data_IF_248771545871
#
_entry.id   IF_248771545871
#
_cell.length_a   1.000
_cell.length_b   1.000
_cell.length_c   1.000
_cell.angle_alpha   90.00
_cell.angle_beta   90.00
_cell.angle_gamma   90.00
#
_symmetry.space_group_name_H-M   'P 1'
#
loop_
_entity.id
_entity.type
_entity.pdbx_description
1 polymer ?
#
# COMPACT_ATOMS: atom_id res chain seq x y z
N UNK A 1 -15.24 3.68 0.30
CA UNK A 1 -14.42 3.67 -0.90
C UNK A 1 -13.06 2.59 -0.17
N UNK A 2 -12.80 2.54 0.67
CA UNK A 2 -12.40 0.92 0.51
C UNK A 2 -12.44 -0.46 -0.04
N UNK A 3 -13.45 -0.67 -0.42
CA UNK A 3 -13.54 -1.58 -1.23
C UNK A 3 -13.03 -1.41 -2.24
N UNK A 4 -12.11 -0.28 -2.85
CA UNK A 4 -11.68 -0.18 -3.82
C UNK A 4 -10.08 -0.99 -3.35
N UNK A 5 -9.37 -0.31 -2.84
CA UNK A 5 -7.92 -0.51 -2.00
C UNK A 5 -7.83 -2.35 -1.71
N UNK A 6 -8.91 -2.82 -0.88
CA UNK A 6 -9.13 -4.21 -0.56
C UNK A 6 -9.40 -5.15 -1.47
N UNK A 7 -10.01 -4.89 -2.64
CA UNK A 7 -10.49 -5.93 -3.70
C UNK A 7 -8.81 -5.63 -4.97
N UNK A 8 -8.52 -4.41 -5.44
CA UNK A 8 -7.68 -4.30 -5.77
C UNK A 8 -6.21 -4.72 -5.33
N UNK A 9 -6.08 -4.69 -3.92
CA UNK A 9 -4.75 -5.72 -3.16
C UNK A 9 -5.31 -7.22 -3.04
N UNK A 10 -6.49 -7.26 -2.86
CA UNK A 10 -6.60 -8.83 -2.36
C UNK A 10 -6.13 -9.84 -4.27
N UNK A 11 -6.68 -9.29 -5.24
CA UNK A 11 -6.63 -9.24 -6.64
C UNK A 11 -5.12 -9.25 -7.08
N UNK A 12 -4.73 -8.11 -7.28
CA UNK A 12 -3.40 -7.62 -7.55
C UNK A 12 -2.33 -8.17 -6.71
N UNK A 13 -2.32 -8.02 -5.68
CA UNK A 13 -1.28 -8.58 -4.55
C UNK A 13 -1.21 -10.18 -4.67
N UNK A 14 -2.47 -10.74 -4.32
CA UNK A 14 -2.29 -12.46 -4.43
C UNK A 14 -2.00 -12.75 -6.13
N UNK A 15 -2.16 -12.31 -7.03
CA UNK A 15 -1.37 -12.88 -8.33
C UNK A 15 -0.12 -12.27 -8.52
N UNK A 16 0.60 -11.43 -7.71
CA UNK A 16 1.88 -10.91 -7.65
C UNK A 16 2.41 -12.01 -6.71
N UNK A 17 1.69 -12.19 -5.59
CA UNK A 17 2.27 -13.70 -4.44
C UNK A 17 2.49 -14.99 -5.26
N UNK A 18 1.61 -15.17 -5.64
CA UNK A 18 1.62 -16.49 -6.50
C UNK A 18 2.64 -16.80 -7.66
N UNK A 19 2.74 -15.20 -8.49
CA UNK A 19 3.66 -15.72 -9.33
C UNK A 19 5.40 -15.89 -8.65
N UNK A 20 5.34 -15.00 -7.80
CA UNK A 20 6.70 -14.67 -6.99
C UNK A 20 6.83 -16.22 -6.60
N UNK A 21 6.48 -16.89 -5.37
CA UNK A 21 6.43 -18.23 -4.94
C UNK A 21 6.66 -19.13 -6.08
N UNK A 22 5.70 -19.13 -7.06
CA UNK A 22 5.47 -20.59 -7.99
C UNK A 22 6.02 -20.71 -9.31
N UNK A 23 6.13 -19.22 -9.73
CA UNK A 23 6.94 -19.15 -10.99
C UNK A 23 7.93 -18.93 -11.21
N UNK A 24 8.30 -17.51 -10.93
CA UNK A 24 9.38 -16.40 -10.49
C UNK A 24 10.77 -17.68 -10.07
N UNK A 25 11.30 -17.85 -11.02
CA UNK A 25 12.86 -18.65 -10.90
C UNK A 25 13.87 -17.97 -9.67
N UNK A 26 14.86 -18.97 -8.96
CA UNK A 26 16.31 -18.36 -8.18
C UNK A 26 16.62 -17.14 -8.60
N UNK A 27 16.27 -16.40 -9.98
CA UNK A 27 17.18 -15.06 -10.26
C UNK A 27 17.24 -13.82 -9.52
N UNK A 28 15.66 -13.59 -8.42
CA UNK A 28 15.49 -12.93 -7.63
C UNK A 28 16.29 -12.66 -6.15
N UNK A 29 16.33 -14.14 -5.62
CA UNK A 29 17.12 -14.72 -4.52
C UNK A 29 16.33 -13.84 -3.66
N UNK A 30 16.61 -13.21 -2.42
CA UNK A 30 16.17 -12.58 -1.26
C UNK A 30 15.37 -11.59 -1.50
N UNK A 31 15.51 -10.82 -2.75
CA UNK A 31 13.99 -9.82 -2.89
C UNK A 31 12.68 -10.44 -3.16
N UNK A 32 12.30 -11.59 -3.14
CA UNK A 32 11.34 -12.05 -3.33
C UNK A 32 10.46 -11.77 -1.73
N UNK A 33 11.27 -12.05 -0.61
CA UNK A 33 10.78 -12.17 0.50
C UNK A 33 10.26 -10.63 0.68
N UNK A 34 10.90 -9.95 0.30
CA UNK A 34 10.83 -8.27 -0.21
C UNK A 34 9.13 -7.84 -0.95
N UNK A 35 9.19 -8.52 -1.80
CA UNK A 35 7.73 -8.32 -2.77
C UNK A 35 6.89 -8.83 -2.08
N UNK A 36 7.04 -10.05 -1.40
CA UNK A 36 5.81 -11.04 -0.92
C UNK A 36 5.49 -10.17 0.44
N UNK A 37 6.48 -9.49 1.19
CA UNK A 37 5.98 -8.95 2.62
C UNK A 37 5.11 -7.32 2.19
N UNK A 38 5.62 -7.29 1.24
CA UNK A 38 5.39 -5.96 0.62
C UNK A 38 3.48 -6.39 0.25
N UNK A 39 2.99 -7.08 -0.07
CA UNK A 39 1.98 -7.30 -0.42
C UNK A 39 1.29 -8.15 0.57
N UNK A 40 1.65 -8.49 1.68
CA UNK A 40 1.36 -8.79 2.73
C UNK A 40 0.85 -7.46 3.28
N UNK A 41 1.80 -6.63 3.84
CA UNK A 41 1.39 -5.54 4.82
C UNK A 41 0.46 -4.75 3.79
N UNK A 42 0.43 -4.52 2.15
CA UNK A 42 -0.47 -3.99 1.62
C UNK A 42 -2.02 -4.55 1.65
N UNK A 43 -2.13 -5.62 1.63
CA UNK A 43 -3.33 -6.16 2.10
C UNK A 43 -4.29 -6.28 3.19
N UNK A 44 -3.37 -6.68 4.47
CA UNK A 44 -3.65 -6.01 5.98
C UNK A 44 -4.14 -4.71 5.88
N UNK A 45 -3.33 -3.23 5.06
CA UNK A 45 -3.26 -2.24 5.39
C UNK A 45 -4.69 -1.82 4.82
N UNK A 46 -5.30 -2.61 3.26
CA UNK A 46 -6.42 -2.21 2.46
C UNK A 46 -7.42 -3.10 3.72
N UNK A 47 -7.25 -3.77 4.24
CA UNK A 47 -8.10 -4.56 5.29
C UNK A 47 -8.59 -4.09 6.33
N UNK A 48 -7.71 -3.32 6.95
CA UNK A 48 -7.78 -2.19 8.25
C UNK A 48 -8.73 -1.18 7.83
N UNK A 49 -8.69 -0.39 6.38
CA UNK A 49 -9.47 0.75 5.65
C UNK A 49 -10.83 0.10 5.38
N UNK A 50 -10.97 -1.11 5.10
CA UNK A 50 -12.15 -2.04 5.24
C UNK A 50 -12.90 -2.69 6.28
N UNK A 51 -12.18 -2.94 7.07
CA UNK A 51 -12.85 -3.60 8.25
C UNK A 51 -13.58 -1.94 9.39
N UNK A 52 -12.62 -1.16 9.37
CA UNK A 52 -12.64 0.15 10.49
C UNK A 52 -13.12 1.15 10.19
N UNK A 53 -13.80 1.57 8.55
CA UNK A 53 -14.04 2.39 7.58
C UNK A 53 -14.02 4.50 8.34
N UNK A 54 -13.11 4.30 8.19
CA UNK A 54 -12.40 6.02 8.80
C UNK A 54 -12.25 6.88 7.59
N UNK A 55 -12.66 8.02 8.39
CA UNK A 55 -13.36 9.04 7.57
C UNK A 55 -12.07 9.98 7.69
N UNK A 56 -11.56 10.67 6.44
CA UNK A 56 -10.80 11.96 6.51
C UNK A 56 -11.13 13.45 6.34
N UNK A 57 -11.18 14.41 6.89
CA UNK A 57 -11.94 15.59 6.89
C UNK A 57 -11.14 17.07 6.96
N UNK A 58 -10.74 17.48 6.07
CA UNK A 58 -10.15 18.81 6.43
C UNK A 58 -11.12 20.20 6.32
N UNK A 59 -10.76 20.30 7.77
CA UNK A 59 -11.96 21.35 8.58
C UNK A 59 -10.72 22.70 8.69
N UNK A 60 -10.76 24.22 7.71
CA UNK A 60 -10.11 25.17 8.08
C UNK A 60 -8.50 24.81 8.65
N UNK A 61 -8.44 25.00 9.77
CA UNK A 61 -7.39 24.71 10.71
C UNK A 61 -6.88 23.58 10.88
N UNK A 62 -7.73 22.57 10.80
CA UNK A 62 -7.70 20.91 10.84
C UNK A 62 -7.62 20.12 10.46
N UNK A 63 -7.32 18.97 10.40
CA UNK A 63 -7.44 17.53 10.03
C UNK A 63 -7.92 16.46 10.60
N UNK A 64 -9.49 16.12 9.94
CA UNK A 64 -9.60 15.13 11.37
C UNK A 64 -10.06 13.90 10.92
N UNK A 65 -10.04 12.73 11.74
CA UNK A 65 -9.82 11.83 11.27
C UNK A 65 -10.76 10.98 12.75
N UNK A 66 -11.87 10.20 11.76
CA UNK A 66 -12.99 9.63 12.94
C UNK A 66 -13.39 8.55 12.10
N UNK A 67 -14.14 7.79 12.97
CA UNK A 67 -14.97 6.75 12.40
C UNK A 67 -16.81 6.98 12.56
N UNK A 68 -17.40 6.69 11.78
CA UNK A 68 -19.17 6.75 12.13
C UNK A 68 -19.80 5.70 12.78
N UNK A 69 -18.70 4.20 12.77
CA UNK A 69 -19.15 3.01 12.80
C UNK A 69 -18.09 2.36 14.01
N UNK A 70 -18.76 1.63 14.92
CA UNK A 70 -17.71 0.42 15.67
C UNK A 70 -18.32 -0.27 15.28
N UNK A 71 -17.25 -1.16 14.31
CA UNK A 71 -17.01 -2.67 14.17
C UNK A 71 -16.42 -3.58 14.98
N UNK A 72 -17.03 -4.93 15.60
CA UNK A 72 -16.72 -5.24 16.25
C UNK A 72 -17.12 -5.04 17.85
N UNK A 73 -18.01 -3.97 18.25
CA UNK A 73 -18.28 -3.21 18.80
C UNK A 73 -17.28 -2.84 19.71
N UNK A 74 -16.20 -1.88 19.50
CA UNK A 74 -15.17 -1.37 20.02
C UNK A 74 -15.64 0.14 20.56
N UNK A 75 -15.13 0.19 21.59
CA UNK A 75 -15.33 1.59 22.27
C UNK A 75 -14.24 2.63 21.21
N UNK A 76 -14.93 4.02 21.67
CA UNK A 76 -14.61 4.96 20.58
C UNK A 76 -12.83 4.96 21.02
N UNK A 77 -12.56 4.96 22.22
CA UNK A 77 -11.16 5.02 22.85
C UNK A 77 -10.33 3.66 21.96
N UNK A 78 -10.87 2.64 21.83
CA UNK A 78 -9.96 1.46 21.20
C UNK A 78 -10.09 1.57 19.48
N UNK A 79 -11.37 2.16 19.19
CA UNK A 79 -11.25 3.03 17.57
C UNK A 79 -10.45 3.81 17.30
N UNK A 80 -10.12 4.82 18.15
CA UNK A 80 -9.03 6.18 18.07
C UNK A 80 -7.49 5.22 17.89
N UNK A 81 -7.32 4.21 19.01
CA UNK A 81 -5.96 3.27 18.79
C UNK A 81 -5.98 2.36 17.35
N UNK A 82 -7.30 1.98 16.90
CA UNK A 82 -7.11 1.33 15.49
C UNK A 82 -6.92 2.05 14.47
N UNK A 83 -7.24 3.25 14.57
CA UNK A 83 -7.02 4.75 13.40
C UNK A 83 -5.37 4.86 13.90
N UNK A 84 -4.90 5.00 14.98
CA UNK A 84 -3.35 5.30 14.76
C UNK A 84 -2.64 4.46 14.15
N UNK A 85 -3.19 2.93 14.65
CA UNK A 85 -2.28 1.51 14.11
C UNK A 85 -2.25 2.10 12.69
N UNK A 86 -3.75 2.18 12.07
CA UNK A 86 -4.42 2.03 10.55
C UNK A 86 -2.84 3.45 9.48
N UNK A 87 -2.93 4.78 10.16
CA UNK A 87 -1.71 5.36 10.16
C UNK A 87 0.20 4.94 10.38
N UNK A 88 0.01 3.57 11.36
CA UNK A 88 1.25 3.18 11.22
C UNK A 88 1.48 2.41 10.20
N UNK A 89 0.54 1.56 9.68
CA UNK A 89 0.64 0.77 8.73
C UNK A 89 1.28 1.25 7.38
N UNK A 90 0.55 2.80 7.03
CA UNK A 90 0.96 3.79 5.81
C UNK A 90 2.16 4.27 5.94
N UNK A 91 2.94 4.07 7.40
CA UNK A 91 4.36 4.57 7.40
C UNK A 91 4.90 3.25 7.63
N UNK A 92 4.83 1.98 8.04
CA UNK A 92 5.28 0.88 7.31
C UNK A 92 5.57 0.75 6.41
N UNK A 93 5.07 0.91 5.27
CA UNK A 93 4.44 0.85 4.07
C UNK A 93 5.60 1.58 3.23
N UNK A 94 5.64 3.24 3.83
CA UNK A 94 6.64 3.56 3.28
C UNK A 94 7.71 3.36 3.30
N UNK A 95 8.31 2.88 4.66
CA UNK A 95 9.58 1.62 5.41
C UNK A 95 10.19 1.03 4.36
N UNK A 96 8.60 -0.25 3.91
CA UNK A 96 9.30 -1.24 3.22
C UNK A 96 9.61 -0.49 1.82
N UNK A 97 9.34 0.56 1.49
CA UNK A 97 9.51 1.21 -0.06
C UNK A 97 10.95 1.83 -0.03
N UNK A 98 11.21 1.93 1.00
CA UNK A 98 12.75 2.62 1.58
C UNK A 98 14.00 1.33 1.43
N UNK A 99 13.37 0.02 2.02
CA UNK A 99 14.03 -1.30 2.13
C UNK A 99 14.12 -2.04 0.49
N UNK A 100 13.06 -1.86 -0.01
CA UNK A 100 13.30 -2.73 -1.53
C UNK A 100 14.42 -1.45 -2.09
N UNK A 101 14.51 -0.05 -1.83
CA UNK A 101 15.12 1.00 -2.86
C UNK A 101 16.72 0.84 -2.36
N UNK A 102 17.01 0.69 -1.28
CA UNK A 102 17.81 0.21 -0.48
C UNK A 102 18.45 -1.53 -1.42
N UNK A 103 17.24 -2.41 -1.07
CA UNK A 103 17.72 -3.35 -2.19
C UNK A 103 18.59 -3.66 -3.13
N UNK A 104 17.61 -2.50 -3.77
CA UNK A 104 18.35 -2.43 -5.26
C UNK A 104 19.53 -2.24 -5.14
N UNK A 105 19.78 -1.05 -4.56
CA UNK A 105 21.13 -0.34 -4.57
C UNK A 105 22.17 -1.02 -4.51
N UNK A 106 22.25 -2.34 -3.38
CA UNK A 106 23.20 -3.19 -2.92
C UNK A 106 22.92 -4.14 -3.66
N UNK A 107 21.96 -4.38 -4.26
CA UNK A 107 21.95 -5.48 -5.16
C UNK A 107 22.78 -5.06 -6.83
N UNK A 108 23.39 -3.81 -7.25
CA UNK A 108 23.97 -3.18 -7.82
C UNK A 108 25.16 -3.12 -7.78
N UNK A 109 25.26 -2.78 -6.63
CA UNK A 109 26.82 -1.60 -6.64
C UNK A 109 27.34 -2.72 -5.10
N UNK A 110 26.78 -3.27 -4.14
CA UNK A 110 27.56 -3.72 -3.03
C UNK A 110 26.59 -5.13 -2.82
N UNK A 111 27.27 -6.39 -3.53
CA UNK A 111 26.57 -7.32 -3.40
C UNK A 111 26.68 -8.21 -2.35
N UNK A 112 28.10 -8.23 -1.48
CA UNK A 112 27.96 -8.77 -0.05
C UNK A 112 27.07 -8.06 0.84
N UNK A 113 27.09 -6.94 1.09
CA UNK A 113 25.88 -6.50 1.60
C UNK A 113 24.04 -6.98 1.45
N UNK A 114 23.95 -7.86 0.97
CA UNK A 114 22.79 -8.62 0.19
C UNK A 114 22.44 -9.74 1.37
N UNK A 115 23.19 -10.01 2.64
CA UNK A 115 23.64 -11.09 3.15
C UNK A 115 22.54 -10.96 4.66
N UNK A 116 22.31 -9.45 5.00
CA UNK A 116 21.60 -8.42 5.64
C UNK A 116 19.71 -9.05 4.84
N UNK A 117 19.64 -9.79 3.71
CA UNK A 117 18.05 -10.28 3.63
C UNK A 117 17.99 -11.71 3.50
N UNK A 118 18.97 -12.22 4.33
CA UNK A 118 18.92 -14.00 4.20
C UNK A 118 18.96 -14.20 5.32
N UNK A 119 18.31 -15.65 6.10
CA UNK A 119 17.98 -16.30 7.12
C UNK A 119 17.65 -15.19 8.32
N UNK A 120 18.61 -15.29 9.20
CA UNK A 120 17.83 -14.18 10.75
C UNK A 120 17.99 -13.24 10.42
N UNK A 121 19.39 -12.34 9.64
CA UNK A 121 19.30 -11.03 9.61
C UNK A 121 18.19 -10.36 8.71
N UNK A 122 17.26 -11.20 8.22
CA UNK A 122 16.37 -10.42 7.06
C UNK A 122 15.52 -9.99 8.38
N UNK A 123 14.88 -10.36 9.57
CA UNK A 123 14.11 -9.88 10.62
C UNK A 123 14.45 -7.93 11.35
N UNK A 124 15.67 -8.06 10.95
CA UNK A 124 16.48 -6.52 11.16
C UNK A 124 15.14 -5.71 10.68
N UNK A 125 15.29 -5.99 8.89
CA UNK A 125 14.37 -5.40 8.34
C UNK A 125 12.47 -5.40 8.78
N UNK A 126 11.71 -6.39 9.20
CA UNK A 126 10.92 -6.94 10.01
C UNK A 126 11.05 -5.69 11.09
N UNK A 127 11.94 -6.05 12.07
CA UNK A 127 11.44 -5.04 13.30
C UNK A 127 11.84 -3.31 12.49
N UNK A 128 12.62 -2.77 11.71
CA UNK A 128 12.93 -1.82 11.14
C UNK A 128 11.51 -0.93 10.97
N UNK A 129 10.62 -1.71 9.91
CA UNK A 129 9.35 -0.99 9.27
C UNK A 129 8.25 -1.41 10.55
N UNK A 130 8.17 -2.33 11.48
CA UNK A 130 7.28 -2.14 12.62
C UNK A 130 7.89 -1.11 13.93
N UNK A 131 8.81 -1.09 14.10
CA UNK A 131 9.53 0.57 14.64
C UNK A 131 9.03 1.70 14.55
N UNK A 132 9.15 1.81 13.24
CA UNK A 132 8.60 3.41 12.63
C UNK A 132 6.97 3.19 12.52
N UNK A 133 6.63 1.70 12.42
CA UNK A 133 4.95 1.79 12.14
C UNK A 133 4.30 2.11 13.92
N UNK A 134 4.77 1.61 14.48
CA UNK A 134 4.21 2.08 16.22
C UNK A 134 4.46 3.06 16.49
N UNK A 135 5.74 3.71 16.27
CA UNK A 135 6.32 5.25 16.65
C UNK A 135 5.25 5.72 15.84
N UNK A 136 4.89 5.89 14.80
CA UNK A 136 3.78 6.80 14.17
C UNK A 136 1.91 6.52 14.76
N UNK A 137 2.08 5.16 14.46
CA UNK A 137 0.79 5.18 15.21
C UNK A 137 0.46 5.86 17.15
N UNK A 138 1.75 5.76 17.48
CA UNK A 138 1.90 6.41 18.89
C UNK A 138 1.59 7.61 18.75
N UNK A 139 2.26 8.71 17.61
CA UNK A 139 2.26 9.96 17.18
C UNK A 139 1.21 10.46 17.03
N UNK A 140 0.00 9.45 16.35
CA UNK A 140 -1.00 10.07 15.76
C UNK A 140 -1.77 9.68 17.30
N UNK A 141 -1.90 8.28 17.60
CA UNK A 141 -3.07 7.85 18.68
C UNK A 141 -3.17 9.23 20.13
N UNK A 142 -1.67 9.74 19.94
CA UNK A 142 -1.34 10.28 21.26
C UNK A 142 -1.19 11.86 20.94
N UNK A 143 -1.01 12.28 20.03
CA UNK A 143 -0.64 13.64 19.90
C UNK A 143 -1.86 14.04 19.45
N UNK A 144 -2.65 13.32 18.32
CA UNK A 144 -3.74 13.71 17.88
C UNK A 144 -5.26 13.86 18.80
N UNK A 145 -4.67 12.94 20.11
CA UNK A 145 -6.36 12.71 20.83
C UNK A 145 -7.02 14.18 20.92
N UNK A 146 -8.36 14.14 21.07
CA UNK A 146 -9.07 14.99 20.88
C UNK A 146 -9.81 15.88 22.60
N UNK A 147 -9.16 16.63 22.84
CA UNK A 147 -9.63 17.58 23.58
C UNK A 147 -10.99 18.50 23.64
N UNK A 148 -11.16 18.93 24.56
CA UNK A 148 -12.21 19.70 24.91
C UNK A 148 -12.56 20.79 23.74
N UNK A 149 -11.36 21.57 23.72
CA UNK A 149 -11.28 22.72 22.79
C UNK A 149 -11.76 21.72 20.92
N UNK A 150 -10.94 20.78 20.98
CA UNK A 150 -10.96 20.04 19.44
C UNK A 150 -12.61 19.91 19.47
N UNK A 151 -13.37 19.06 20.30
CA UNK A 151 -14.39 18.72 20.22
C UNK A 151 -15.34 20.11 20.06
N UNK A 152 -15.01 21.41 20.93
CA UNK A 152 -16.24 22.28 20.52
C UNK A 152 -16.00 22.69 19.31
N UNK A 153 -14.43 22.92 18.42
CA UNK A 153 -14.50 23.80 17.27
C UNK A 153 -14.39 22.52 16.35
N UNK A 154 -14.62 21.61 16.72
CA UNK A 154 -15.27 20.69 15.22
C UNK A 154 -16.68 20.10 15.61
N UNK A 155 -17.31 20.50 16.69
CA UNK A 155 -18.69 19.39 17.16
C UNK A 155 -19.50 20.42 16.14
N UNK A 156 -20.04 21.32 15.91
CA UNK A 156 -20.80 22.16 14.55
C UNK A 156 -20.16 21.32 12.95
N UNK A 157 -19.34 21.63 13.22
CA UNK A 157 -19.30 20.86 11.56
C UNK A 157 -19.48 19.23 11.42
N UNK A 158 -18.91 18.79 12.17
CA UNK A 158 -18.82 17.24 12.12
C UNK A 158 -20.87 16.68 12.48
N UNK A 159 -21.75 17.80 13.23
CA UNK A 159 -22.68 17.67 13.32
C UNK A 159 -23.24 18.28 11.97
N UNK A 160 -23.15 19.39 11.73
CA UNK A 160 -23.77 19.75 9.93
C UNK A 160 -23.56 18.75 8.76
N UNK A 161 -22.44 18.14 9.02
CA UNK A 161 -21.92 17.51 7.74
C UNK A 161 -22.39 15.77 7.79
N UNK A 162 -22.20 15.00 9.01
CA UNK A 162 -22.55 13.42 9.64
C UNK A 162 -23.82 13.33 10.09
N UNK A 163 -24.36 14.57 10.85
CA UNK A 163 -25.38 14.22 11.61
C UNK A 163 -24.96 13.21 12.91
N UNK A 164 -23.80 13.45 13.11
CA UNK A 164 -23.61 12.63 14.36
C UNK A 164 -22.84 13.66 15.65
N UNK A 165 -23.11 13.48 16.76
CA UNK A 165 -22.18 14.26 18.16
C UNK A 165 -20.65 13.81 18.15
N UNK A 166 -19.81 14.54 17.79
CA UNK A 166 -18.42 14.29 18.00
C UNK A 166 -18.11 13.74 19.11
N UNK A 167 -18.96 13.77 20.34
CA UNK A 167 -18.87 12.71 21.44
C UNK A 167 -19.29 11.34 21.45
N UNK A 168 -20.13 11.21 20.35
CA UNK A 168 -20.45 9.49 20.34
C UNK A 168 -19.61 8.71 19.07
N UNK A 169 -18.63 9.62 18.61
CA UNK A 169 -17.90 9.03 17.52
C UNK A 169 -16.38 9.03 18.00
N UNK A 170 -15.46 8.04 17.48
CA UNK A 170 -14.06 7.74 18.02
C UNK A 170 -13.61 9.08 16.84
N UNK A 171 -12.46 10.10 17.55
CA UNK A 171 -12.01 10.84 16.62
C UNK A 171 -10.85 11.38 17.32
N UNK A 172 -10.09 11.40 15.83
CA UNK A 172 -8.57 12.01 16.36
C UNK A 172 -8.23 13.43 15.38
N UNK A 173 -7.67 14.49 16.23
CA UNK A 173 -7.47 15.70 15.05
C UNK A 173 -6.18 15.97 14.96
N UNK A 174 -5.69 16.75 14.32
CA UNK A 174 -3.99 17.31 14.03
C UNK A 174 -5.14 19.00 13.98
N UNK A 175 -5.39 19.86 15.02
CA UNK A 175 -5.43 21.04 14.94
C UNK A 175 -4.36 22.29 15.35
N UNK A 176 -4.01 22.73 14.35
CA UNK A 176 -3.17 24.09 14.20
C UNK A 176 -2.98 25.01 15.03
N UNK A 177 -4.36 25.67 15.14
CA UNK A 177 -4.14 26.54 16.09
C UNK A 177 -5.42 26.65 17.26
N UNK A 178 -5.02 27.38 18.41
CA UNK A 178 -6.08 27.78 19.44
C UNK A 178 -6.39 29.68 19.74
N UNK A 179 -7.45 29.81 19.24
CA UNK A 179 -7.20 31.02 19.13
C UNK A 179 -5.72 31.77 18.13
N UNK A 180 -5.29 32.64 18.64
CA UNK A 180 -3.98 32.93 18.02
C UNK A 180 -2.61 31.93 18.36
N UNK A 181 -2.63 31.06 19.23
CA UNK A 181 -1.76 29.95 19.93
C UNK A 181 -1.52 29.13 19.05
N UNK A 182 -0.32 28.89 18.72
CA UNK A 182 -0.07 27.39 17.86
C UNK A 182 -0.17 26.20 19.06
N UNK A 183 -0.93 25.00 18.60
CA UNK A 183 -1.18 23.78 19.60
C UNK A 183 0.14 22.97 19.26
N UNK A 184 1.08 23.44 20.14
CA UNK A 184 2.43 22.34 20.08
C UNK A 184 2.00 21.17 20.40
N UNK A 185 1.17 20.46 21.34
CA UNK A 185 0.65 18.95 21.11
C UNK A 185 0.80 18.40 20.11
N UNK A 186 0.08 18.86 18.88
CA UNK A 186 0.33 18.49 17.77
C UNK A 186 0.99 18.79 16.79
N UNK A 187 1.96 19.90 17.23
CA UNK A 187 3.13 20.00 16.40
C UNK A 187 4.22 19.08 16.86
N UNK A 188 4.39 18.47 18.18
CA UNK A 188 4.82 17.79 18.71
C UNK A 188 4.68 15.85 17.91
N UNK A 189 3.79 15.66 17.78
CA UNK A 189 3.19 14.23 16.63
C UNK A 189 3.75 14.51 15.37
N UNK A 190 3.17 15.68 15.01
CA UNK A 190 3.41 16.47 13.20
C UNK A 190 4.74 16.14 13.24
N UNK A 191 5.59 16.92 14.22
CA UNK A 191 7.24 17.04 13.98
C UNK A 191 7.73 15.75 13.64
N UNK A 192 7.38 14.65 14.49
CA UNK A 192 7.82 12.77 14.44
C UNK A 192 7.37 12.32 13.27
N UNK A 193 6.21 12.94 12.80
CA UNK A 193 5.40 11.82 11.57
C UNK A 193 6.55 12.37 10.23
N UNK A 194 6.79 14.32 10.27
CA UNK A 194 7.56 14.79 9.28
C UNK A 194 9.06 14.04 9.22
N UNK A 195 9.58 13.95 10.84
CA UNK A 195 11.09 13.39 10.58
C UNK A 195 11.51 11.84 10.37
N UNK A 196 10.24 11.12 10.57
CA UNK A 196 10.00 9.55 9.59
C UNK A 196 9.78 9.77 8.35
N UNK A 197 9.33 10.46 7.99
CA UNK A 197 8.31 10.58 6.40
C UNK A 197 10.31 10.87 5.56
N UNK A 198 10.69 11.99 6.15
CA UNK A 198 12.20 12.48 5.60
C UNK A 198 13.21 11.87 5.72
N UNK A 199 13.14 11.13 6.90
CA UNK A 199 14.40 10.19 6.45
C UNK A 199 14.56 8.96 5.30
N UNK A 200 12.90 8.67 5.88
CA UNK A 200 12.89 7.47 4.81
C UNK A 200 12.49 7.92 3.45
N UNK A 201 11.96 8.93 2.96
CA UNK A 201 11.96 9.50 1.46
C UNK A 201 13.54 10.03 0.95
N UNK A 202 14.57 10.32 1.82
CA UNK A 202 15.82 10.78 1.58
C UNK A 202 16.57 9.25 1.33
N UNK A 203 16.46 7.98 1.91
CA UNK A 203 16.64 6.91 1.33
C UNK A 203 16.20 6.52 0.07
N UNK A 204 15.08 6.59 -0.19
CA UNK A 204 14.46 6.58 -1.43
C UNK A 204 15.25 7.12 -2.99
N UNK A 205 15.09 8.73 -2.74
CA UNK A 205 16.03 9.63 -3.21
C UNK A 205 17.36 9.41 -3.19
N UNK A 206 18.15 9.11 -2.60
CA UNK A 206 19.61 9.32 -2.74
C UNK A 206 19.79 7.08 -3.15
N UNK A 207 19.11 6.54 -3.00
CA UNK A 207 19.28 5.35 -4.01
C UNK A 207 18.79 4.90 -4.96
N UNK A 208 17.71 6.21 -5.27
CA UNK A 208 17.22 6.07 -6.52
C UNK A 208 18.05 6.66 -6.89
N UNK A 209 18.39 7.96 -6.91
CA UNK A 209 19.58 8.73 -7.96
C UNK A 209 21.11 7.86 -8.09
N UNK A 210 21.25 7.45 -6.95
CA UNK A 210 23.12 6.60 -7.06
C UNK A 210 22.43 5.49 -8.19
N UNK A 211 21.31 4.51 -8.14
CA UNK A 211 21.26 3.58 -9.26
C UNK A 211 20.66 4.53 -10.50
N UNK A 212 20.14 5.38 -10.72
CA UNK A 212 20.48 5.94 -11.73
C UNK A 212 22.02 6.97 -12.59
N UNK A 213 22.53 6.93 -11.87
CA UNK A 213 24.10 7.78 -12.33
C UNK A 213 24.73 6.37 -12.59
N UNK A 214 24.68 5.28 -11.25
CA UNK A 214 25.90 4.18 -11.75
C UNK A 214 24.96 3.29 -13.13
N UNK A 215 23.58 3.00 -12.98
CA UNK A 215 23.42 2.60 -14.51
C UNK A 215 23.29 3.22 -15.64
N UNK A 216 23.41 4.44 -15.77
CA UNK A 216 24.11 4.99 -16.26
C UNK A 216 25.27 5.09 -17.29
N UNK A 217 26.71 4.96 -16.18
CA UNK A 217 27.71 4.71 -16.70
C UNK A 217 27.74 3.04 -16.84
N UNK A 218 27.19 2.02 -16.45
CA UNK A 218 27.16 1.20 -16.98
C UNK A 218 26.41 0.30 -18.19
N UNK A 219 25.70 1.64 -18.54
CA UNK A 219 24.77 1.27 -19.91
C UNK A 219 26.00 1.54 -20.96
N UNK A 220 26.98 2.20 -21.00
CA UNK A 220 28.10 2.71 -21.62
C UNK A 220 29.02 1.72 -22.07
N UNK A 221 29.33 0.79 -21.16
CA UNK A 221 30.02 -0.40 -21.51
C UNK A 221 29.49 -1.92 -21.80
N UNK A 222 27.95 -1.66 -22.22
CA UNK A 222 27.17 -3.29 -22.11
C UNK A 222 26.71 -3.35 -23.74
N UNK A 223 26.71 -4.51 -24.22
CA UNK A 223 26.44 -5.23 -25.36
C UNK A 223 24.54 -4.46 -26.08
N UNK A 224 24.75 -4.47 -26.63
CA UNK A 224 23.38 -4.24 -27.64
C UNK A 224 22.12 -4.87 -27.05
N UNK A 225 22.01 -6.08 -26.75
CA UNK A 225 20.79 -7.00 -25.71
C UNK A 225 21.18 -6.55 -24.22
N UNK A 226 22.20 -6.57 -24.13
CA UNK A 226 22.39 -6.40 -22.48
C UNK A 226 21.69 -4.80 -22.01
N UNK A 227 22.10 -4.01 -22.61
CA UNK A 227 21.76 -2.39 -22.59
C UNK A 227 20.14 -2.72 -22.94
N UNK A 228 19.15 -3.55 -23.90
CA UNK A 228 17.79 -2.98 -23.66
C UNK A 228 17.43 -3.85 -22.49
N UNK A 229 18.07 -4.61 -22.19
CA UNK A 229 17.55 -5.57 -20.51
C UNK A 229 17.38 -4.34 -19.37
N UNK A 230 18.80 -3.62 -19.40
CA UNK A 230 18.81 -2.19 -18.60
C UNK A 230 18.32 -1.19 -18.40
N UNK A 231 17.93 -0.71 -20.08
CA UNK A 231 16.46 0.05 -20.60
C UNK A 231 15.10 0.18 -19.78
N UNK A 232 14.93 -1.17 -19.78
CA UNK A 232 13.65 -1.37 -19.17
C UNK A 232 14.09 -1.61 -17.89
N UNK A 233 14.86 -1.93 -17.11
CA UNK A 233 14.79 -1.25 -15.44
C UNK A 233 15.15 -0.38 -15.04
N UNK A 234 15.71 0.56 -15.59
CA UNK A 234 15.48 2.02 -15.67
C UNK A 234 14.28 2.28 -15.68
N UNK A 235 13.91 2.39 -16.79
CA UNK A 235 12.42 2.84 -16.77
C UNK A 235 11.59 2.20 -15.24
N UNK A 236 11.50 1.21 -15.30
CA UNK A 236 10.85 0.91 -14.35
C UNK A 236 11.24 1.56 -13.22
N UNK A 237 12.54 1.84 -12.66
CA UNK A 237 13.36 2.49 -11.37
C UNK A 237 12.80 3.70 -11.08
N UNK A 238 12.79 4.75 -12.67
CA UNK A 238 12.29 6.01 -12.64
C UNK A 238 10.53 6.00 -12.55
N UNK A 239 9.69 5.50 -12.62
CA UNK A 239 8.26 4.68 -12.68
C UNK A 239 8.10 4.86 -10.85
N UNK A 240 8.95 3.55 -10.72
CA UNK A 240 9.07 3.66 -8.96
C UNK A 240 9.51 4.35 -7.85
N UNK A 241 10.46 5.72 -8.28
CA UNK A 241 10.46 6.58 -7.50
C UNK A 241 9.24 7.42 -7.77
N UNK A 242 9.13 7.79 -8.74
CA UNK A 242 7.45 9.07 -9.09
C UNK A 242 6.77 8.52 -8.55
N UNK A 243 6.29 6.77 -8.46
CA UNK A 243 4.70 6.74 -8.04
C UNK A 243 4.73 6.79 -6.64
N UNK A 244 5.64 6.42 -5.99
CA UNK A 244 5.27 6.90 -4.41
C UNK A 244 5.25 8.37 -4.43
N UNK A 245 6.02 9.22 -4.65
CA UNK A 245 6.21 10.43 -4.51
C UNK A 245 4.76 11.20 -4.99
N UNK A 246 4.15 10.98 -5.84
CA UNK A 246 2.96 11.61 -6.26
C UNK A 246 1.66 10.72 -5.48
N UNK A 247 1.36 9.53 -5.10
CA UNK A 247 0.35 8.99 -4.82
C UNK A 247 0.62 9.13 -3.36
N UNK A 248 2.00 9.10 -2.32
CA UNK A 248 1.89 8.46 -1.07
C UNK A 248 2.30 10.00 -0.30
N UNK A 249 3.28 9.98 -0.86
CA UNK A 249 4.07 11.37 -0.06
C UNK A 249 3.04 13.21 -0.37
N UNK A 250 3.31 13.19 -1.55
CA UNK A 250 2.75 14.61 -2.20
C UNK A 250 1.24 14.53 -1.47
N UNK A 251 0.55 13.99 -1.45
CA UNK A 251 -0.77 13.99 -1.08
C UNK A 251 -0.91 14.39 0.89
N UNK A 252 -0.11 13.44 1.46
CA UNK A 252 0.11 13.49 2.37
C UNK A 252 0.88 14.59 3.05
N UNK A 253 1.99 14.98 2.58
CA UNK A 253 2.22 15.87 2.90
C UNK A 253 1.46 17.38 3.19
N UNK A 254 0.84 17.29 1.54
CA UNK A 254 -0.30 18.66 1.79
C UNK A 254 -1.39 18.31 2.68
N UNK A 255 -2.20 17.40 3.15
CA UNK A 255 -3.29 17.39 4.07
C UNK A 255 -2.74 17.38 5.38
N UNK A 256 -1.12 16.98 5.55
CA UNK A 256 -0.54 17.56 7.21
C UNK A 256 -0.27 18.80 7.60
N UNK A 257 0.36 19.54 6.27
CA UNK A 257 0.63 20.76 6.57
C UNK A 257 -0.71 21.82 6.50
N UNK A 258 -1.61 21.25 5.00
CA UNK A 258 -2.88 22.04 5.04
C UNK A 258 -3.72 23.24 6.42
N UNK A 259 -3.60 22.58 7.16
CA UNK A 259 -3.98 23.17 8.57
C UNK A 259 -3.20 24.51 9.28
N UNK A 260 -2.15 23.88 9.01
CA UNK A 260 -1.05 25.54 8.97
C UNK A 260 -0.83 26.63 8.06
N UNK A 261 -1.41 26.18 6.95
CA UNK A 261 -1.64 27.28 6.55
C UNK A 261 -2.75 27.99 6.28
N UNK A 262 -3.72 27.79 7.16
CA UNK A 262 -5.36 28.80 7.89
C UNK A 262 -6.03 29.00 6.92
N UNK A 263 -6.11 28.08 5.63
CA UNK A 263 -7.29 28.50 4.73
C UNK A 263 -8.59 28.30 5.51
N UNK A 264 -9.63 28.87 4.58
CA UNK A 264 -10.71 28.76 5.06
C UNK A 264 -11.13 27.79 3.69
N UNK A 265 -11.10 25.96 4.76
CA UNK A 265 -11.79 25.05 3.54
C UNK A 265 -12.16 23.73 4.11
N UNK A 266 -13.47 23.60 3.54
CA UNK A 266 -13.81 22.18 4.38
C UNK A 266 -13.86 21.19 3.48
N UNK A 267 -13.85 20.14 3.25
CA UNK A 267 -13.47 19.24 2.04
C UNK A 267 -13.18 17.32 2.90
N UNK A 268 -14.04 16.53 2.37
CA UNK A 268 -13.93 15.24 2.81
C UNK A 268 -12.71 14.58 1.61
N UNK A 269 -11.60 14.67 2.45
CA UNK A 269 -9.92 13.74 2.51
C UNK A 269 -10.14 12.41 2.26
N UNK A 270 -11.60 12.07 1.84
CA UNK A 270 -11.37 10.00 1.96
C UNK A 270 -10.75 9.88 0.80
N UNK A 271 -10.88 11.04 -0.46
CA UNK A 271 -10.43 10.36 -1.65
C UNK A 271 -8.87 9.82 -1.52
N UNK A 272 -8.31 10.86 -0.52
CA UNK A 272 -6.76 10.96 -0.94
C UNK A 272 -6.39 9.91 -0.33
N UNK A 273 -7.38 9.20 1.18
CA UNK A 273 -6.85 8.22 2.07
C UNK A 273 -7.07 6.75 1.45
N UNK A 274 -8.15 6.63 0.52
CA UNK A 274 -8.25 5.56 -0.26
C UNK A 274 -7.07 5.42 -1.21
N UNK A 275 -6.81 6.58 -1.97
CA UNK A 275 -5.08 6.80 -3.03
C UNK A 275 -4.43 5.86 -2.01
N UNK A 276 -4.26 6.02 -0.88
CA UNK A 276 -2.71 5.02 -0.31
C UNK A 276 -2.89 4.00 -0.02
N UNK A 277 -4.33 3.07 0.39
CA UNK A 277 -4.40 1.95 0.39
C UNK A 277 -4.29 1.27 -0.65
N UNK A 278 -4.36 1.97 -2.04
CA UNK A 278 -4.40 1.32 -3.42
C UNK A 278 -2.78 0.66 -3.84
N UNK A 279 -1.96 2.17 -3.03
CA UNK A 279 -0.94 1.89 -3.79
C UNK A 279 0.12 0.53 -3.26
N UNK A 280 -0.16 -0.42 -2.90
CA UNK A 280 0.21 -1.40 -2.43
C UNK A 280 -0.06 -2.33 -4.35
N UNK A 281 -0.88 -2.13 -4.37
CA UNK A 281 -1.69 -3.19 -5.43
C UNK A 281 -1.41 -2.15 -7.18
N UNK A 282 -1.35 -0.63 -6.95
CA UNK A 282 -0.08 -0.25 -8.07
C UNK A 282 1.11 -0.56 -7.93
N UNK A 283 1.64 -0.85 -6.72
CA UNK A 283 3.21 -1.54 -7.41
C UNK A 283 3.45 -2.67 -7.97
N UNK A 284 2.74 -3.11 -7.39
CA UNK A 284 2.63 -4.47 -8.64
C UNK A 284 1.85 -4.75 -9.42
N UNK A 285 1.33 -4.07 -10.13
CA UNK A 285 1.25 -3.58 -11.68
C UNK A 285 2.58 -3.06 -12.08
N UNK A 286 2.91 -2.08 -11.33
CA UNK A 286 3.95 -1.16 -11.89
C UNK A 286 5.18 -2.74 -11.97
N UNK A 287 5.36 -3.33 -10.92
CA UNK A 287 6.40 -4.18 -11.09
C UNK A 287 6.09 -5.70 -12.36
N UNK A 288 4.90 -5.83 -12.32
CA UNK A 288 4.05 -7.07 -12.72
C UNK A 288 5.11 -6.33 -14.65
N UNK A 289 4.50 -5.48 -14.49
CA UNK A 289 4.34 -4.40 -16.15
C UNK A 289 6.21 -3.83 -16.75
N UNK A 290 7.08 -3.74 -15.71
CA UNK A 290 8.44 -3.35 -15.94
C UNK A 290 9.05 -4.50 -15.89
N UNK A 291 8.99 -5.96 -15.42
CA UNK A 291 9.97 -7.06 -15.09
C UNK A 291 9.44 -8.04 -16.28
N UNK A 292 10.02 -8.33 -17.07
CA UNK A 292 9.89 -8.92 -18.23
C UNK A 292 9.42 -10.88 -17.94
N UNK A 293 10.30 -10.83 -17.25
CA UNK A 293 9.80 -12.47 -15.86
C UNK A 293 8.38 -12.56 -15.70
N UNK A 294 7.96 -11.62 -15.03
CA UNK A 294 6.78 -11.50 -14.55
C UNK A 294 5.50 -11.58 -15.76
N UNK A 295 5.59 -10.79 -16.54
CA UNK A 295 4.89 -10.59 -17.67
C UNK A 295 5.44 -12.06 -18.66
N UNK A 296 6.25 -12.46 -19.17
CA UNK A 296 6.33 -14.04 -19.13
C UNK A 296 5.78 -14.91 -18.32
N UNK A 297 6.07 -14.87 -17.03
CA UNK A 297 5.34 -16.09 -16.23
C UNK A 297 3.85 -15.93 -16.07
N UNK A 298 3.04 -14.66 -16.66
CA UNK A 298 1.52 -14.44 -16.36
C UNK A 298 1.00 -14.70 -17.66
N UNK A 299 1.58 -14.47 -18.70
CA UNK A 299 1.13 -15.27 -20.11
C UNK A 299 1.38 -16.35 -20.35
N UNK A 300 2.34 -17.05 -19.57
CA UNK A 300 1.87 -18.33 -19.05
C UNK A 300 0.95 -19.51 -18.53
N UNK A 301 0.85 -18.50 -17.51
CA UNK A 301 -0.30 -18.47 -16.40
C UNK A 301 -1.53 -19.01 -16.69
N UNK A 302 -1.70 -17.40 -17.63
CA UNK A 302 -3.43 -17.57 -18.74
C UNK A 302 -3.13 -18.63 -19.75
N UNK A 303 -2.11 -18.89 -20.41
CA UNK A 303 -2.30 -19.88 -21.26
C UNK A 303 -2.38 -21.39 -20.89
N UNK A 304 -1.63 -21.81 -19.66
CA UNK A 304 -2.10 -23.01 -19.39
C UNK A 304 -3.22 -23.26 -18.50
N UNK A 305 -4.31 -22.25 -18.22
CA UNK A 305 -5.34 -21.92 -17.59
C UNK A 305 -6.51 -22.29 -18.72
N UNK A 306 -6.19 -21.37 -19.87
CA UNK A 306 -7.04 -21.20 -21.24
C UNK A 306 -6.97 -22.84 -21.67
N UNK A 307 -6.12 -23.53 -21.59
CA UNK A 307 -5.77 -24.99 -22.23
C UNK A 307 -6.05 -25.92 -21.13
N UNK A 308 -6.76 -25.62 -19.90
CA UNK A 308 -7.09 -26.73 -18.90
C UNK A 308 -8.59 -26.53 -18.89
N UNK A 309 -9.23 -25.06 -19.47
CA UNK A 309 -10.50 -25.07 -19.17
C UNK A 309 -10.67 -25.92 -20.66
N UNK A 310 -10.15 -25.37 -21.82
CA UNK A 310 -10.70 -25.83 -23.17
C UNK A 310 -10.42 -27.62 -23.19
N UNK A 311 -9.68 -28.34 -21.74
CA UNK A 311 -9.84 -29.72 -21.90
C UNK A 311 -11.09 -29.89 -20.93
N UNK A 312 -11.04 -29.34 -20.15
CA UNK A 312 -12.37 -29.68 -19.21
C UNK A 312 -14.15 -29.91 -20.13
N UNK A 313 -13.98 -28.16 -20.73
CA UNK A 313 -15.26 -28.16 -21.96
C UNK A 313 -15.09 -29.18 -22.55
N UNK A 314 -13.93 -29.70 -23.24
CA UNK A 314 -14.20 -30.78 -24.30
C UNK A 314 -14.51 -32.00 -23.24
N UNK A 315 -13.95 -32.29 -22.01
CA UNK A 315 -14.29 -33.52 -21.71
C UNK A 315 -16.02 -33.54 -21.06
N UNK A 316 -16.67 -32.63 -20.96
CA UNK A 316 -18.06 -32.45 -20.69
C UNK A 316 -18.62 -32.58 -21.75
N UNK A 317 -18.53 -32.16 -23.00
CA UNK A 317 -19.55 -32.20 -24.23
C UNK A 317 -19.31 -33.51 -24.69
N UNK A 318 -18.09 -34.40 -24.47
CA UNK A 318 -17.84 -35.84 -24.93
C UNK A 318 -18.68 -36.61 -23.77
N UNK A 319 -18.70 -36.17 -22.52
CA UNK A 319 -19.36 -37.21 -21.64
C UNK A 319 -20.98 -36.91 -21.86
N UNK A 320 -21.64 -35.87 -22.09
CA UNK A 320 -23.01 -35.31 -22.49
C UNK A 320 -23.06 -36.42 -23.79
N UNK A 321 -22.31 -36.36 -25.24
CA UNK A 321 -22.44 -36.73 -26.17
C UNK A 321 -22.60 -38.42 -25.61
N UNK A 322 -22.06 -39.11 -25.15
CA UNK A 322 -21.73 -40.48 -24.43
C UNK A 322 -23.25 -40.91 -24.15
N UNK A 323 -23.70 -39.73 -23.27
CA UNK A 323 -25.10 -39.98 -22.18
C UNK A 323 -26.36 -39.65 -23.47
N UNK A 324 -26.23 -38.81 -24.61
CA UNK A 324 -27.44 -38.73 -25.41
C UNK A 324 -27.38 -39.82 -26.69
N UNK A 325 -26.26 -40.39 -26.76
CA UNK A 325 -26.23 -41.82 -27.77
C UNK A 325 -26.29 -43.02 -26.83
N UNK A 326 -26.21 -43.32 -25.47
CA UNK A 326 -26.74 -44.32 -24.64
C UNK A 326 -28.45 -44.23 -24.31
N UNK A 327 -29.02 -43.05 -24.60
CA UNK A 327 -30.40 -42.74 -23.87
C UNK A 327 -30.99 -43.04 -25.45
N UNK A 328 -30.87 -42.68 -26.50
CA UNK A 328 -31.18 -43.03 -27.86
C UNK A 328 -31.38 -44.11 -28.12
N UNK A 329 -30.16 -44.84 -28.36
CA UNK A 329 -29.86 -46.70 -28.11
C UNK A 329 -30.98 -47.32 -27.24
N UNK A 330 -31.48 -46.69 -25.83
CA UNK A 330 -32.37 -47.11 -25.08
C UNK A 330 -33.30 -47.35 -25.30
N UNK A 331 -33.81 -45.93 -26.35
CA UNK A 331 -35.29 -45.47 -26.95
C UNK A 331 -35.80 -46.80 -28.06
N UNK A 332 -34.73 -46.88 -28.90
CA UNK A 332 -34.53 -47.64 -30.12
C UNK A 332 -34.85 -48.99 -29.94
N UNK A 333 -34.25 -50.13 -28.47
CA UNK A 333 -34.66 -51.46 -28.22
C UNK A 333 -35.57 -51.76 -27.62
N UNK A 334 -36.93 -50.19 -27.43
CA UNK A 334 -37.95 -50.73 -26.66
C UNK A 334 -39.17 -50.48 -27.70
N UNK A 335 -38.76 -50.30 -29.04
CA UNK A 335 -39.94 -50.51 -30.39
C UNK A 335 -39.50 -51.95 -30.63
#
# INVERSE_FOLDING_TARGET
MGNLGFFSNAFFGFILVYLTLFYIKRQFGSYKYLLVNFQVLGFVFASFEFLFHTFLHTYNASLTYFSLSRPLGLSNYAMEWMMGIYTGLYSATICQLAIQFMYRYWAIFDTPKLRYFYGFYYFIWVGYYTFFGVLWAFAVGHFFAMDDFGRKYLGDEILLRYERNITDIPVLGLIAYEGDNIRWRNVYGLSLMTLISTVQYSIIIICGHQMYIGMKTKLAVLSAQHRRLHRQFFRALVIQISAPTIILFCPVFFMIYAPFADFEMSFPSCIIQSGFTVYPALDSVIMMSCVSEYGRAFKKLVHNTKEKYAVRANKEESKETVKNTTSTKNLTTKL
#
